data_IF_740671309336
#
_entry.id   IF_740671309336
#
_cell.length_a   1.000
_cell.length_b   1.000
_cell.length_c   1.000
_cell.angle_alpha   90.00
_cell.angle_beta   90.00
_cell.angle_gamma   90.00
#
_symmetry.space_group_name_H-M   'P 1'
#
loop_
_entity.id
_entity.type
_entity.pdbx_description
1 polymer ?
#
# COMPACT_ATOMS: atom_id res chain seq x y z
N UNK A 1 5.66 -36.18 9.26
CA UNK A 1 5.48 -35.31 10.61
C UNK A 1 5.09 -34.16 10.18
N UNK A 2 3.33 -34.03 10.38
CA UNK A 2 2.82 -32.90 10.37
C UNK A 2 2.93 -32.38 11.83
N UNK A 3 4.14 -31.26 11.54
CA UNK A 3 4.29 -30.37 12.85
C UNK A 3 2.45 -30.19 13.12
N UNK A 4 1.51 -30.64 14.46
CA UNK A 4 0.62 -30.08 14.75
C UNK A 4 1.20 -28.42 15.32
N UNK A 5 0.93 -27.18 14.42
CA UNK A 5 1.10 -26.05 15.11
C UNK A 5 0.35 -25.94 16.30
N UNK A 6 0.42 -25.69 17.31
CA UNK A 6 -0.31 -25.44 18.12
C UNK A 6 -1.59 -24.31 17.97
N UNK A 7 -2.23 -24.08 18.36
CA UNK A 7 -3.31 -22.84 18.48
C UNK A 7 -2.45 -21.90 18.78
N UNK A 8 -1.68 -21.22 18.74
CA UNK A 8 -1.07 -20.17 19.11
C UNK A 8 -2.18 -18.82 19.59
N UNK A 9 -2.35 -18.61 21.22
CA UNK A 9 -3.24 -17.88 21.28
C UNK A 9 -2.42 -16.71 20.88
N UNK A 10 -2.49 -15.77 19.79
CA UNK A 10 -2.18 -13.95 18.73
C UNK A 10 -2.36 -13.40 19.91
N UNK A 11 -1.06 -12.70 20.64
CA UNK A 11 -1.24 -11.76 21.83
C UNK A 11 -1.40 -10.62 20.58
N UNK A 12 -2.03 -9.82 20.67
CA UNK A 12 -2.18 -8.22 20.52
C UNK A 12 -1.47 -7.71 21.03
N UNK A 13 -0.23 -7.18 20.97
CA UNK A 13 0.12 -6.36 22.00
C UNK A 13 -0.18 -4.90 21.62
N UNK A 14 -0.41 -4.02 22.79
CA UNK A 14 -1.01 -2.34 22.39
C UNK A 14 -0.20 -1.60 21.78
N UNK A 15 0.98 -1.65 22.03
CA UNK A 15 2.57 -0.78 20.91
C UNK A 15 1.85 -1.32 19.44
N UNK A 16 1.72 -2.54 18.77
CA UNK A 16 1.45 -2.61 17.54
C UNK A 16 0.21 -2.21 16.98
N UNK A 17 0.24 -1.49 15.75
CA UNK A 17 -0.96 -1.22 15.16
C UNK A 17 -1.47 -2.19 14.64
N UNK A 18 -3.27 -2.12 14.47
CA UNK A 18 -3.95 -2.95 13.68
C UNK A 18 -4.39 -2.30 12.75
N UNK A 19 -4.57 -3.06 10.97
CA UNK A 19 -4.68 -1.92 10.30
C UNK A 19 -5.96 -1.70 10.25
N UNK A 20 -6.57 -0.97 9.39
CA UNK A 20 -8.16 -0.79 9.02
C UNK A 20 -8.91 -1.95 8.20
N UNK A 21 -8.70 -3.11 8.10
CA UNK A 21 -9.27 -3.94 7.19
C UNK A 21 -9.06 -5.35 8.72
N UNK A 22 -8.29 -4.88 10.11
CA UNK A 22 -7.58 -6.23 10.83
C UNK A 22 -9.18 -7.15 10.89
N UNK A 23 -10.18 -6.58 11.50
CA UNK A 23 -11.38 -7.22 11.43
C UNK A 23 -11.82 -8.12 10.48
N UNK A 24 -11.73 -7.23 9.34
CA UNK A 24 -12.25 -8.12 7.71
C UNK A 24 -11.23 -9.14 7.90
N UNK A 25 -9.87 -8.97 8.16
CA UNK A 25 -8.98 -10.60 7.83
C UNK A 25 -9.20 -11.34 8.37
N UNK A 26 -9.55 -11.57 10.23
CA UNK A 26 -9.80 -11.78 11.01
C UNK A 26 -11.24 -12.69 10.98
N UNK A 27 -12.35 -12.29 10.05
CA UNK A 27 -13.42 -13.05 9.79
C UNK A 27 -12.85 -13.45 8.38
N UNK A 28 -12.38 -13.24 8.26
CA UNK A 28 -11.75 -14.00 6.75
C UNK A 28 -11.04 -15.39 7.17
N UNK A 29 -10.55 -15.32 8.43
CA UNK A 29 -9.82 -16.46 9.08
C UNK A 29 -8.69 -16.50 9.01
N UNK A 30 -7.88 -15.58 9.45
CA UNK A 30 -6.25 -15.40 9.17
C UNK A 30 -6.14 -15.96 10.48
N UNK A 31 -4.61 -17.00 10.10
CA UNK A 31 -4.09 -17.80 11.06
C UNK A 31 -2.70 -17.28 11.53
N UNK A 32 -2.47 -16.40 10.86
CA UNK A 32 -1.12 -15.60 11.77
C UNK A 32 -1.19 -14.25 10.87
N UNK A 33 -0.13 -13.58 12.18
CA UNK A 33 0.22 -12.33 11.89
C UNK A 33 1.48 -12.08 11.59
N UNK A 34 2.11 -11.68 11.10
CA UNK A 34 3.50 -10.82 10.90
C UNK A 34 3.76 -9.51 11.55
N UNK A 35 4.73 -8.45 11.60
CA UNK A 35 4.60 -7.55 12.43
C UNK A 35 5.55 -6.47 10.87
N UNK A 36 5.02 -5.46 10.63
CA UNK A 36 5.56 -4.78 9.42
C UNK A 36 5.50 -3.31 9.73
N UNK A 37 6.23 -3.03 9.50
CA UNK A 37 6.07 -1.11 9.57
C UNK A 37 5.04 -0.19 11.17
N UNK A 38 5.54 -1.63 12.46
CA UNK A 38 4.94 -1.53 13.03
C UNK A 38 3.24 -2.12 13.74
N UNK A 39 2.54 -2.38 12.69
CA UNK A 39 1.52 -2.82 12.11
C UNK A 39 1.03 -4.46 12.02
N UNK A 40 0.14 -5.21 12.64
CA UNK A 40 -0.52 -6.48 12.31
C UNK A 40 -0.25 -6.90 10.79
N UNK A 41 0.57 -7.69 9.96
CA UNK A 41 -0.22 -8.07 9.11
C UNK A 41 -0.41 -9.65 8.97
N UNK A 42 -1.52 -10.26 8.01
CA UNK A 42 -2.11 -11.27 7.87
C UNK A 42 -1.09 -12.58 7.53
N UNK A 43 -0.30 -13.05 7.98
CA UNK A 43 0.19 -13.89 6.50
C UNK A 43 -0.15 -15.00 6.01
N UNK A 44 -1.34 -15.61 6.66
CA UNK A 44 -2.12 -16.67 5.80
C UNK A 44 -2.92 -17.11 6.27
N UNK A 45 -4.51 -17.53 5.36
CA UNK A 45 -5.66 -17.89 5.66
C UNK A 45 -6.39 -19.49 5.56
N UNK A 46 -5.59 -20.17 4.70
CA UNK A 46 -6.29 -21.44 4.69
C UNK A 46 -4.77 -22.23 4.72
N UNK A 47 -3.94 -22.48 3.67
CA UNK A 47 -2.61 -23.45 3.50
C UNK A 47 -1.70 -22.29 2.08
N UNK A 48 -0.35 -22.34 2.30
CA UNK A 48 0.24 -21.34 1.23
C UNK A 48 -0.34 -21.77 -0.22
N UNK A 49 -0.20 -23.11 -0.35
CA UNK A 49 -0.15 -23.79 -1.87
C UNK A 49 -1.36 -23.11 -2.23
N UNK A 50 -2.71 -23.36 -1.44
CA UNK A 50 -4.22 -22.93 -2.52
C UNK A 50 -3.94 -21.47 -2.70
N UNK A 51 -3.12 -20.54 -1.29
CA UNK A 51 -3.36 -19.07 -1.36
C UNK A 51 -2.50 -18.74 -3.07
N UNK A 52 -1.58 -19.67 -2.80
CA UNK A 52 -0.60 -19.52 -4.19
C UNK A 52 -1.12 -19.87 -5.66
N UNK A 53 -1.41 -20.96 -5.56
CA UNK A 53 -2.74 -20.98 -6.91
C UNK A 53 -3.69 -20.30 -7.27
N UNK A 54 -3.81 -19.85 -6.06
CA UNK A 54 -4.72 -18.30 -6.10
C UNK A 54 -4.76 -17.31 -6.89
N UNK A 55 -3.31 -17.09 -6.19
CA UNK A 55 -2.97 -15.87 -6.96
C UNK A 55 -2.21 -15.84 -8.32
N UNK A 56 -2.26 -16.68 -8.84
CA UNK A 56 -1.20 -17.35 -9.80
C UNK A 56 -2.68 -17.67 -11.28
N UNK A 57 -3.26 -18.39 -10.81
CA UNK A 57 -4.85 -18.44 -11.49
C UNK A 57 -6.20 -17.94 -11.40
N UNK A 58 -6.14 -17.08 -10.22
CA UNK A 58 -7.85 -16.59 -9.83
C UNK A 58 -7.13 -14.91 -9.47
N UNK A 59 -7.65 -14.53 -8.59
CA UNK A 59 -7.48 -13.06 -8.27
C UNK A 59 -7.72 -13.40 -6.52
N UNK A 60 -6.81 -12.67 -5.78
CA UNK A 60 -6.67 -12.34 -4.57
C UNK A 60 -6.64 -11.35 -3.57
N UNK A 61 -6.68 -10.84 -2.66
CA UNK A 61 -6.71 -9.24 -2.09
C UNK A 61 -5.97 -9.24 -0.87
N UNK A 62 -5.19 -8.75 -0.75
CA UNK A 62 -4.31 -8.29 0.33
C UNK A 62 -4.18 -6.84 1.49
N UNK A 63 -4.56 -7.44 2.82
CA UNK A 63 -4.39 -6.03 3.23
C UNK A 63 -2.79 -5.79 3.71
N UNK A 64 -2.25 -4.68 2.67
CA UNK A 64 -1.09 -4.04 3.05
C UNK A 64 -1.43 -2.87 3.80
N UNK A 65 -2.08 -2.61 4.39
CA UNK A 65 -2.22 -1.68 5.03
C UNK A 65 -0.75 -0.92 5.84
N UNK A 66 -0.05 -2.12 6.37
CA UNK A 66 1.23 -2.14 6.96
C UNK A 66 2.10 -1.20 5.89
N UNK A 67 2.54 -1.08 4.84
CA UNK A 67 2.70 -0.16 3.67
C UNK A 67 2.39 1.48 3.56
N UNK A 68 2.80 1.82 4.96
CA UNK A 68 2.23 3.38 5.53
C UNK A 68 3.13 4.12 4.50
N UNK A 69 1.35 5.20 4.23
CA UNK A 69 2.05 6.12 3.67
C UNK A 69 2.81 7.19 4.12
N UNK A 70 3.82 8.08 3.04
CA UNK A 70 4.66 9.04 3.55
C UNK A 70 4.09 10.07 2.61
N UNK A 71 3.49 11.17 3.24
CA UNK A 71 3.28 12.66 2.25
C UNK A 71 3.97 13.20 2.55
N UNK A 72 4.78 14.13 1.49
CA UNK A 72 5.29 14.88 1.11
C UNK A 72 4.30 15.95 0.46
N UNK A 73 4.65 17.35 1.07
CA UNK A 73 2.80 18.08 0.57
C UNK A 73 4.19 19.73 1.01
N UNK A 74 3.87 20.54 -0.21
CA UNK A 74 3.67 21.81 -0.11
C UNK A 74 5.03 22.50 -1.41
N UNK A 75 5.16 23.86 -1.20
CA UNK A 75 6.29 24.64 -2.37
C UNK A 75 7.64 23.93 -2.74
N UNK A 76 7.95 23.17 -1.93
CA UNK A 76 9.48 22.37 -2.52
C UNK A 76 9.24 20.65 -2.31
N UNK A 77 8.01 20.41 -1.84
CA UNK A 77 7.59 18.91 -2.47
C UNK A 77 8.31 17.94 -3.19
N UNK A 78 8.35 19.01 -4.29
CA UNK A 78 9.13 18.01 -5.59
C UNK A 78 10.40 17.68 -5.82
N UNK A 79 11.28 19.03 -5.14
CA UNK A 79 12.29 19.61 -4.99
C UNK A 79 12.85 17.90 -3.44
N UNK A 80 12.28 18.32 -2.79
CA UNK A 80 12.94 17.26 -1.38
C UNK A 80 12.29 15.35 -1.60
N UNK A 81 11.24 15.45 -2.19
CA UNK A 81 10.93 14.55 -2.82
C UNK A 81 12.41 14.07 -3.86
N UNK A 82 12.58 14.99 -4.85
CA UNK A 82 13.60 14.52 -5.93
C UNK A 82 14.69 14.47 -5.22
N UNK A 83 15.37 15.05 -4.30
CA UNK A 83 15.88 14.74 -3.06
C UNK A 83 16.80 13.81 -2.40
N UNK A 84 15.87 13.16 -1.99
CA UNK A 84 15.75 11.80 -1.31
C UNK A 84 15.48 10.66 -2.08
N UNK A 85 15.18 10.87 -3.63
CA UNK A 85 15.28 9.79 -4.11
C UNK A 85 16.25 9.58 -5.11
N UNK A 86 16.18 8.17 -5.84
CA UNK A 86 17.54 8.03 -6.35
C UNK A 86 16.95 7.65 -8.14
N UNK A 87 15.73 8.36 -7.93
CA UNK A 87 15.09 8.77 -9.81
C UNK A 87 15.34 9.99 -9.69
N UNK A 88 15.05 10.65 -11.32
CA UNK A 88 14.96 11.67 -11.92
C UNK A 88 13.20 11.83 -11.66
N UNK A 89 12.71 12.91 -10.64
CA UNK A 89 11.53 13.11 -10.73
C UNK A 89 10.97 13.80 -11.59
N UNK A 90 12.01 14.76 -12.96
CA UNK A 90 11.55 15.13 -14.10
C UNK A 90 10.76 14.54 -15.36
N UNK A 91 11.41 13.17 -14.69
CA UNK A 91 10.34 12.35 -15.53
C UNK A 91 9.51 11.50 -15.45
N UNK A 92 8.70 11.88 -14.05
CA UNK A 92 7.63 11.29 -13.77
C UNK A 92 6.52 12.25 -13.14
N UNK A 93 5.37 12.48 -14.02
CA UNK A 93 4.31 12.99 -14.51
C UNK A 93 3.57 12.89 -13.23
N UNK A 94 2.15 13.68 -13.52
CA UNK A 94 1.22 13.69 -12.07
C UNK A 94 0.42 12.66 -12.73
N UNK A 95 0.24 12.03 -11.54
CA UNK A 95 -0.73 10.24 -12.20
C UNK A 95 0.05 9.60 -12.34
N UNK A 96 1.56 9.29 -12.62
CA UNK A 96 2.81 8.35 -12.43
C UNK A 96 3.14 8.10 -10.88
N UNK A 97 2.94 6.44 -10.72
CA UNK A 97 4.20 6.03 -9.72
C UNK A 97 5.41 5.43 -10.36
N UNK A 98 6.45 5.60 -9.42
CA UNK A 98 7.49 4.91 -9.55
C UNK A 98 8.32 3.91 -8.49
N UNK A 99 8.83 2.89 -8.48
CA UNK A 99 9.80 2.11 -8.15
C UNK A 99 10.84 2.77 -7.73
N UNK A 100 11.67 3.21 -6.26
CA UNK A 100 12.51 4.07 -6.17
C UNK A 100 12.90 4.02 -4.88
N UNK A 101 14.67 3.78 -4.53
CA UNK A 101 15.30 3.65 -3.04
C UNK A 101 15.59 5.36 -2.63
N UNK A 102 15.53 4.91 -1.66
CA UNK A 102 15.55 5.42 -0.50
C UNK A 102 16.98 4.93 0.03
N UNK A 103 18.11 6.39 0.03
CA UNK A 103 19.45 5.73 0.02
C UNK A 103 20.27 6.93 1.24
N UNK A 104 20.99 6.42 2.07
CA UNK A 104 22.22 6.79 3.01
C UNK A 104 23.28 7.45 2.54
N UNK A 105 24.14 8.96 2.77
CA UNK A 105 25.34 9.06 2.62
C UNK A 105 26.02 8.34 1.91
N UNK A 106 26.37 6.76 2.23
CA UNK A 106 26.98 5.73 1.81
C UNK A 106 26.52 4.97 0.92
N UNK A 107 25.23 5.42 0.20
CA UNK A 107 24.75 4.42 -0.52
C UNK A 107 24.25 3.19 -0.16
N UNK A 108 23.93 2.80 1.40
CA UNK A 108 22.96 1.58 2.15
C UNK A 108 21.94 2.16 1.56
N UNK A 109 20.90 1.44 1.25
CA UNK A 109 19.84 1.30 1.21
C UNK A 109 18.53 1.60 2.85
N UNK A 110 18.01 2.68 2.70
CA UNK A 110 16.94 2.90 3.75
C UNK A 110 15.50 2.41 3.25
N UNK A 111 15.28 2.42 2.18
CA UNK A 111 14.07 1.69 1.96
C UNK A 111 13.97 1.60 0.34
N UNK A 112 12.55 0.83 0.09
CA UNK A 112 12.56 0.60 -1.18
C UNK A 112 10.90 1.10 -1.59
N UNK A 113 10.13 2.66 -1.66
CA UNK A 113 9.45 3.30 -2.18
C UNK A 113 8.54 2.67 -3.12
N UNK A 114 7.01 2.26 -3.08
CA UNK A 114 6.78 3.08 -4.77
C UNK A 114 6.60 4.60 -4.28
N UNK A 115 6.65 5.27 -5.09
CA UNK A 115 6.19 6.52 -5.44
C UNK A 115 5.06 6.71 -6.22
N UNK A 116 4.20 7.62 -5.42
CA UNK A 116 2.90 7.96 -6.18
C UNK A 116 3.71 9.97 -6.41
N UNK A 117 3.00 10.25 -7.47
CA UNK A 117 3.37 11.89 -7.88
C UNK A 117 1.63 12.76 -7.91
N UNK A 118 0.97 12.64 -6.98
CA UNK A 118 -0.12 12.69 -6.74
C UNK A 118 -0.83 14.22 -7.64
N UNK A 119 0.30 15.23 -7.38
CA UNK A 119 0.16 16.88 -8.16
C UNK A 119 1.53 17.34 -8.20
N UNK A 120 1.46 18.51 -8.91
CA UNK A 120 2.75 19.11 -8.51
C UNK A 120 3.69 19.22 -7.22
N UNK A 121 3.16 19.65 -6.33
CA UNK A 121 3.56 19.50 -4.74
C UNK A 121 3.15 18.65 -3.83
N UNK A 122 2.23 17.52 -4.22
CA UNK A 122 1.91 16.27 -3.67
C UNK A 122 2.49 15.31 -3.70
N UNK A 123 2.98 14.33 -2.96
CA UNK A 123 3.34 13.15 -3.14
C UNK A 123 3.56 11.83 -2.11
N UNK A 124 3.14 10.96 -2.58
CA UNK A 124 2.90 9.63 -1.00
C UNK A 124 4.27 8.39 -1.69
N UNK A 125 4.41 8.41 -0.03
CA UNK A 125 5.95 6.93 -0.60
C UNK A 125 4.87 5.79 -0.07
N UNK A 126 4.37 4.96 -0.75
CA UNK A 126 4.12 3.64 -0.15
C UNK A 126 5.45 2.86 0.43
N UNK A 127 5.71 2.75 2.10
CA UNK A 127 6.73 1.97 2.21
C UNK A 127 7.09 0.93 2.57
N UNK A 128 8.39 0.44 2.78
CA UNK A 128 8.92 -1.22 2.88
C UNK A 128 8.59 -0.80 4.53
N UNK A 129 9.32 -2.00 5.04
CA UNK A 129 9.83 -1.73 6.50
C UNK A 129 11.07 -1.13 7.16
N UNK A 130 10.66 0.14 7.27
CA UNK A 130 11.65 1.22 8.02
C UNK A 130 11.10 2.34 8.15
N UNK A 131 11.36 2.67 9.10
CA UNK A 131 10.75 5.03 9.68
C UNK A 131 11.19 5.79 8.63
N UNK A 132 11.11 5.76 7.56
CA UNK A 132 10.97 6.59 6.08
C UNK A 132 10.42 7.96 6.86
N UNK A 133 9.27 8.23 7.65
CA UNK A 133 8.66 9.57 7.71
C UNK A 133 9.98 9.98 8.87
N UNK A 134 10.20 9.58 9.84
CA UNK A 134 11.02 9.86 10.90
C UNK A 134 12.41 10.45 10.14
N UNK A 135 13.35 9.59 9.55
CA UNK A 135 14.28 10.01 8.83
C UNK A 135 13.83 10.76 7.31
N UNK A 136 12.99 10.89 6.87
CA UNK A 136 12.25 12.13 6.15
C UNK A 136 12.68 13.26 6.91
N UNK A 137 11.61 13.51 8.01
CA UNK A 137 11.65 14.80 9.13
C UNK A 137 12.75 15.27 9.65
N UNK A 138 14.01 14.21 9.96
CA UNK A 138 15.33 14.20 10.28
C UNK A 138 15.77 15.30 9.16
N UNK A 139 15.79 15.04 8.00
CA UNK A 139 16.34 15.92 7.32
C UNK A 139 16.22 16.60 6.56
N UNK A 140 14.64 17.27 6.68
CA UNK A 140 13.65 18.28 6.57
C UNK A 140 14.20 19.44 7.81
N UNK A 141 14.60 18.76 8.93
CA UNK A 141 14.24 20.29 10.25
C UNK A 141 14.74 21.03 10.07
N UNK A 142 16.42 20.85 9.88
CA UNK A 142 17.52 22.07 9.86
C UNK A 142 18.31 22.13 8.28
N UNK A 143 17.00 22.23 7.44
CA UNK A 143 17.08 21.96 6.03
C UNK A 143 16.09 23.68 5.37
N UNK A 144 16.26 24.72 4.28
CA UNK A 144 15.46 25.46 3.63
C UNK A 144 14.18 25.00 3.25
N UNK A 145 13.88 24.18 3.69
CA UNK A 145 12.85 22.89 2.65
C UNK A 145 11.39 23.58 3.19
N UNK A 146 10.57 24.25 2.44
CA UNK A 146 9.39 24.44 2.58
C UNK A 146 8.34 23.24 2.62
N UNK A 147 8.44 21.88 3.64
CA UNK A 147 7.44 20.95 3.18
C UNK A 147 6.85 20.26 4.77
N UNK A 148 5.93 19.81 4.43
CA UNK A 148 4.82 19.31 5.15
C UNK A 148 4.94 17.65 5.24
N UNK A 149 5.20 17.25 6.11
CA UNK A 149 5.99 15.60 5.98
C UNK A 149 5.18 14.89 7.41
N UNK A 150 4.10 13.84 6.86
CA UNK A 150 2.76 13.24 7.74
C UNK A 150 2.97 12.19 6.91
N UNK A 151 1.88 11.21 8.04
CA UNK A 151 1.49 10.28 7.39
C UNK A 151 -0.26 10.62 7.70
N UNK A 152 -0.78 9.92 6.20
CA UNK A 152 -1.82 10.27 6.28
C UNK A 152 -3.21 9.18 6.39
N UNK A 153 -4.64 9.39 7.09
CA UNK A 153 -5.23 8.44 7.29
C UNK A 153 -5.87 7.59 5.67
N UNK A 154 -4.84 6.72 4.77
CA UNK A 154 -4.49 5.72 4.07
C UNK A 154 -4.51 4.45 4.54
N UNK A 155 -5.04 3.62 3.83
CA UNK A 155 -4.37 2.38 3.78
C UNK A 155 -4.66 1.65 2.11
N UNK A 156 -3.66 0.81 1.82
CA UNK A 156 -3.50 0.27 0.61
C UNK A 156 -3.85 -1.16 0.99
N UNK A 157 -4.57 -1.35 -0.31
CA UNK A 157 -5.03 -2.73 -0.60
C UNK A 157 -4.73 -3.69 -1.52
N UNK A 158 -4.09 -4.63 -1.69
CA UNK A 158 -3.49 -5.04 -3.12
C UNK A 158 -4.32 -5.85 -3.72
N UNK A 159 -4.77 -5.86 -5.25
CA UNK A 159 -6.18 -7.17 -6.13
C UNK A 159 -4.80 -7.92 -6.74
N UNK A 160 -4.74 -8.42 -7.01
CA UNK A 160 -3.68 -9.44 -7.41
C UNK A 160 -3.80 -10.71 -8.19
N UNK A 161 -3.36 -11.07 -9.56
CA UNK A 161 -3.61 -12.20 -10.27
C UNK A 161 -4.28 -12.04 -11.46
N UNK A 162 -4.30 -13.08 -11.95
CA UNK A 162 -5.33 -13.15 -13.76
C UNK A 162 -6.20 -12.16 -13.83
N UNK A 163 -7.50 -12.33 -12.89
CA UNK A 163 -8.71 -12.14 -12.63
C UNK A 163 -8.46 -10.86 -12.08
N UNK A 164 -7.36 -10.01 -11.67
CA UNK A 164 -7.46 -9.02 -10.81
C UNK A 164 -8.18 -7.64 -11.74
N UNK A 165 -8.24 -7.66 -13.21
CA UNK A 165 -8.51 -6.65 -14.10
C UNK A 165 -9.77 -6.89 -14.36
N UNK A 166 -10.92 -7.87 -14.21
CA UNK A 166 -12.01 -8.20 -14.71
C UNK A 166 -12.64 -7.91 -13.28
N UNK A 167 -12.22 -8.25 -11.91
CA UNK A 167 -12.70 -7.38 -10.42
C UNK A 167 -12.73 -6.55 -10.61
N UNK A 168 -11.62 -5.67 -10.80
CA UNK A 168 -11.34 -4.26 -10.97
C UNK A 168 -12.74 -3.38 -11.85
N UNK A 169 -12.20 -4.02 -12.84
CA UNK A 169 -13.51 -3.56 -13.85
C UNK A 169 -14.98 -3.52 -13.50
N UNK A 170 -15.64 -4.55 -12.75
CA UNK A 170 -16.84 -4.95 -12.35
C UNK A 170 -17.37 -3.84 -10.87
N UNK A 171 -15.92 -3.14 -10.16
CA UNK A 171 -16.16 -2.78 -9.47
C UNK A 171 -16.10 -0.65 -9.62
N UNK A 172 -15.12 -0.88 -10.65
CA UNK A 172 -14.70 0.93 -10.67
C UNK A 172 -15.18 0.68 -12.09
N UNK A 173 -15.24 0.62 -12.91
CA UNK A 173 -16.05 0.35 -14.50
C UNK A 173 -14.65 0.17 -15.44
N UNK A 174 -14.79 0.60 -16.67
CA UNK A 174 -14.11 0.38 -17.65
C UNK A 174 -12.92 1.99 -17.20
N UNK A 175 -13.01 2.74 -17.30
CA UNK A 175 -11.97 3.40 -16.98
C UNK A 175 -10.29 2.78 -16.25
N UNK A 176 -10.82 1.80 -15.28
CA UNK A 176 -9.74 1.13 -14.50
C UNK A 176 -8.94 0.60 -15.59
N UNK A 177 -9.46 0.21 -17.01
CA UNK A 177 -8.84 -0.88 -17.80
C UNK A 177 -8.18 -0.07 -18.54
N UNK A 178 -7.98 1.37 -18.67
CA UNK A 178 -7.16 1.78 -19.58
C UNK A 178 -6.04 2.39 -18.51
N UNK A 179 -5.95 1.93 -17.11
CA UNK A 179 -4.75 2.44 -16.41
C UNK A 179 -3.77 1.68 -16.59
N UNK A 180 -2.64 2.47 -17.12
CA UNK A 180 -1.39 1.98 -17.46
C UNK A 180 -0.49 1.45 -16.70
N UNK A 181 0.11 0.76 -16.81
CA UNK A 181 1.43 0.15 -15.38
C UNK A 181 2.16 1.11 -14.81
N UNK A 182 2.07 1.64 -13.87
CA UNK A 182 2.89 3.18 -13.07
C UNK A 182 2.16 4.01 -12.77
N UNK A 183 0.88 3.96 -13.12
CA UNK A 183 -0.25 5.36 -13.06
C UNK A 183 -1.00 4.93 -11.97
N UNK A 184 -1.12 5.98 -11.93
CA UNK A 184 -2.85 6.08 -10.63
C UNK A 184 -4.04 6.99 -11.38
N UNK A 185 -5.25 6.82 -10.83
CA UNK A 185 -6.47 7.65 -10.88
C UNK A 185 -7.32 7.37 -9.65
N UNK A 186 -7.62 9.15 -9.22
CA UNK A 186 -8.53 9.11 -8.42
C UNK A 186 -10.19 8.93 -8.76
N UNK A 187 -10.17 7.84 -7.40
CA UNK A 187 -12.25 7.27 -8.30
C UNK A 187 -12.60 7.10 -6.60
N UNK A 188 -13.90 7.39 -6.66
CA UNK A 188 -14.58 6.61 -5.26
C UNK A 188 -15.45 5.59 -5.87
N UNK A 189 -15.96 5.16 -4.78
CA UNK A 189 -16.89 3.78 -4.78
C UNK A 189 -17.66 4.01 -3.38
N UNK A 190 -18.65 3.97 -3.47
CA UNK A 190 -20.13 4.04 -2.66
C UNK A 190 -20.03 4.95 -1.46
N UNK A 191 -19.14 6.25 -2.12
CA UNK A 191 -19.01 7.35 -0.96
C UNK A 191 -17.51 7.23 -0.58
N UNK A 192 -16.85 6.23 -0.62
CA UNK A 192 -15.23 5.87 -0.38
C UNK A 192 -14.50 6.93 -1.58
N UNK A 193 -13.26 7.65 -0.80
CA UNK A 193 -12.49 8.07 -1.92
C UNK A 193 -11.01 7.29 -1.88
N UNK A 194 -10.70 6.87 -2.93
CA UNK A 194 -9.63 6.42 -3.10
C UNK A 194 -8.68 6.35 -4.22
N UNK A 195 -7.33 6.57 -4.12
CA UNK A 195 -6.37 6.43 -5.47
C UNK A 195 -6.19 4.80 -5.59
N UNK A 196 -6.27 4.38 -7.00
CA UNK A 196 -6.39 3.08 -7.66
C UNK A 196 -4.68 3.12 -8.09
N UNK A 197 -4.08 2.17 -8.62
CA UNK A 197 -2.73 2.11 -8.52
C UNK A 197 -2.85 1.28 -9.45
N UNK A 198 -1.98 1.18 -10.64
CA UNK A 198 -2.01 -0.14 -11.34
C UNK A 198 -0.21 -0.78 -11.04
N UNK A 199 0.05 -1.02 -9.99
CA UNK A 199 1.14 -1.65 -9.13
C UNK A 199 0.89 -2.54 -8.18
N UNK A 200 2.20 -3.42 -8.08
CA UNK A 200 2.00 -4.22 -7.28
C UNK A 200 3.26 -5.10 -7.75
N UNK A 201 3.78 -6.37 -6.25
CA UNK A 201 4.96 -6.88 -6.04
C UNK A 201 5.19 -8.69 -6.80
N UNK A 202 3.89 -8.81 -6.99
CA UNK A 202 3.58 -10.51 -6.91
C UNK A 202 3.98 -11.02 -8.11
N UNK A 203 4.81 -10.12 -9.07
CA UNK A 203 5.12 -11.00 -10.30
C UNK A 203 3.43 -11.10 -11.29
N UNK A 204 1.99 -11.10 -10.64
CA UNK A 204 1.08 -10.86 -11.45
C UNK A 204 0.72 -9.58 -11.90
N UNK A 205 -0.69 -9.59 -12.66
CA UNK A 205 -0.78 -8.62 -13.17
C UNK A 205 -2.00 -8.00 -11.98
N UNK A 206 -1.85 -6.83 -11.53
CA UNK A 206 -2.63 -6.31 -10.54
C UNK A 206 -2.80 -4.45 -9.96
N UNK A 207 -3.39 -4.70 -9.05
CA UNK A 207 -3.94 -2.98 -8.81
C UNK A 207 -3.66 -2.69 -7.02
N UNK A 208 -3.59 -1.24 -6.36
CA UNK A 208 -3.37 -1.42 -5.13
C UNK A 208 -4.50 -0.24 -5.15
N UNK A 209 -5.22 -0.38 -4.00
CA UNK A 209 -6.47 0.75 -3.78
C UNK A 209 -5.68 1.43 -2.41
N UNK A 210 -5.91 2.58 -2.35
CA UNK A 210 -5.65 3.20 -1.38
C UNK A 210 -6.44 4.07 -0.74
N UNK A 211 -7.19 3.57 0.30
CA UNK A 211 -8.53 4.12 0.31
C UNK A 211 -8.01 5.21 1.26
N UNK A 212 -8.98 6.48 1.37
CA UNK A 212 -8.76 7.60 2.34
C UNK A 212 -9.70 7.16 3.06
N UNK A 213 -9.59 8.08 4.26
CA UNK A 213 -10.30 8.14 5.56
C UNK A 213 -10.18 6.26 5.95
N UNK A 214 -9.31 5.75 6.29
CA UNK A 214 -9.40 4.15 6.10
C UNK A 214 -9.95 4.08 7.59
N UNK A 215 -9.35 4.29 8.40
CA UNK A 215 -10.05 3.90 9.99
C UNK A 215 -11.49 4.01 9.82
N UNK A 216 -12.27 5.11 9.18
CA UNK A 216 -13.53 4.96 8.99
C UNK A 216 -13.82 3.79 8.27
N UNK A 217 -13.50 3.88 6.88
CA UNK A 217 -14.49 3.04 5.62
C UNK A 217 -13.47 1.55 5.53
N UNK A 218 -12.42 1.19 6.07
CA UNK A 218 -11.37 -0.10 6.14
C UNK A 218 -12.50 -1.39 5.57
N UNK A 219 -13.28 -1.79 7.04
CA UNK A 219 -14.16 -2.81 7.00
C UNK A 219 -15.33 -2.72 5.35
N UNK A 220 -15.38 -1.42 5.65
CA UNK A 220 -16.74 -1.09 4.11
C UNK A 220 -15.93 -1.75 2.76
N UNK A 221 -14.95 -1.15 2.42
CA UNK A 221 -13.99 -2.02 1.22
C UNK A 221 -13.83 -2.99 1.38
N UNK A 222 -13.03 -3.75 2.32
CA UNK A 222 -13.09 -5.07 2.93
C UNK A 222 -14.00 -6.10 2.32
N UNK A 223 -14.97 -5.77 2.66
CA UNK A 223 -16.56 -6.59 2.51
C UNK A 223 -16.51 -6.26 1.13
N UNK A 224 -16.49 -5.46 0.80
CA UNK A 224 -17.07 -4.82 -0.90
C UNK A 224 -16.11 -5.49 -1.87
N UNK A 225 -14.97 -5.82 -1.05
CA UNK A 225 -13.99 -6.11 -2.72
C UNK A 225 -14.11 -7.94 -2.81
N UNK A 226 -14.35 -8.19 -1.23
CA UNK A 226 -14.76 -10.32 -1.34
C UNK A 226 -15.93 -10.16 -1.68
N UNK A 227 -16.84 -9.60 -1.15
CA UNK A 227 -18.50 -9.97 -2.50
C UNK A 227 -17.81 -9.93 -3.72
N UNK A 228 -17.52 -8.54 -4.12
CA UNK A 228 -17.25 -8.85 -5.87
C UNK A 228 -16.91 -9.70 -5.89
N UNK A 229 -15.30 -10.57 -5.13
CA UNK A 229 -14.84 -11.35 -6.02
C UNK A 229 -15.61 -12.59 -5.77
N UNK A 230 -16.97 -12.99 -4.99
CA UNK A 230 -17.44 -14.53 -4.93
C UNK A 230 -17.60 -14.62 -6.84
#
# INVERSE_FOLDING_TARGET
MTKDFLPTNTFFYPRTRLSPYFEGTQAAGAKAYSVYNHMYLPSWYRNTDEEYWALTKDVVIWDVAVERQVQIKGPDAFKFTNYITTKDLNKCKVNQCKYTLLCDGSGGIINDPVLSRLDDNLFWLSISDSDVLLWAKGLAHNSKWNVELSEPDVAPMQVQGPKSKALMISIFGPKVESLPYYHSMETTLSGMNMLVTRTGYTGEIGYEIYLRNAKKDGIKLWNTMLEAGK
#
